data_IF_381146694605
#
_entry.id   IF_381146694605
#
_cell.length_a   1.000
_cell.length_b   1.000
_cell.length_c   1.000
_cell.angle_alpha   90.00
_cell.angle_beta   90.00
_cell.angle_gamma   90.00
#
_symmetry.space_group_name_H-M   'P 1'
#
loop_
_entity.id
_entity.type
_entity.pdbx_description
1 polymer ?
#
# COMPACT_ATOMS: atom_id res chain seq x y z
N UNK A 1 5.99 11.32 9.86
CA UNK A 1 5.56 10.19 10.89
C UNK A 1 4.35 10.11 11.22
N UNK A 2 3.56 9.39 10.72
CA UNK A 2 2.22 9.59 11.74
C UNK A 2 1.94 7.73 12.31
N UNK A 3 2.14 8.20 13.67
CA UNK A 3 1.79 6.80 14.51
C UNK A 3 0.83 7.15 15.37
N UNK A 4 -0.48 6.30 14.92
CA UNK A 4 -1.63 5.87 15.95
C UNK A 4 -1.63 4.79 16.72
N UNK A 5 -1.29 4.56 17.64
CA UNK A 5 -1.27 3.90 18.69
C UNK A 5 -2.95 3.95 19.72
N UNK A 6 -4.08 3.09 18.82
CA UNK A 6 -5.04 2.49 19.19
C UNK A 6 -5.47 1.96 19.92
N UNK A 7 -6.04 1.88 21.57
CA UNK A 7 -6.65 0.92 22.70
C UNK A 7 -7.48 0.68 21.71
N UNK A 8 -7.99 -1.12 22.00
CA UNK A 8 -8.60 -2.05 21.28
C UNK A 8 -9.99 -1.48 22.09
N UNK A 9 -11.04 -1.62 21.74
CA UNK A 9 -12.66 -1.72 21.66
C UNK A 9 -13.13 -2.67 20.83
N UNK A 10 -13.75 -3.99 21.58
CA UNK A 10 -14.08 -4.95 21.26
C UNK A 10 -15.68 -4.94 20.08
N UNK A 11 -15.31 -4.99 18.94
CA UNK A 11 -16.66 -4.42 17.76
C UNK A 11 -16.37 -3.57 16.40
N UNK A 12 -14.99 -1.90 17.07
CA UNK A 12 -14.92 -1.34 16.88
C UNK A 12 -13.50 -1.80 15.43
N UNK A 13 -13.78 -1.75 14.04
CA UNK A 13 -13.18 -1.74 13.24
C UNK A 13 -12.39 -0.72 12.99
N UNK A 14 -11.31 -0.73 13.72
CA UNK A 14 -10.21 0.42 13.38
C UNK A 14 -9.64 0.62 12.01
N UNK A 15 -9.82 1.70 11.45
CA UNK A 15 -9.73 1.97 10.59
C UNK A 15 -8.48 3.28 10.10
N UNK A 16 -7.45 3.13 9.47
CA UNK A 16 -6.48 4.58 9.26
C UNK A 16 -6.69 6.48 9.29
N UNK A 17 -8.52 6.36 8.69
CA UNK A 17 -9.39 7.32 8.84
C UNK A 17 -10.48 6.80 9.14
N UNK A 18 -11.00 6.10 10.02
CA UNK A 18 -12.37 5.76 10.15
C UNK A 18 -13.14 5.76 8.97
N UNK A 19 -12.88 5.70 8.49
CA UNK A 19 -13.65 5.50 6.78
C UNK A 19 -13.84 4.13 6.39
N UNK A 20 -15.12 2.88 6.34
CA UNK A 20 -15.14 1.70 5.60
C UNK A 20 -15.85 2.13 4.05
N UNK A 21 -15.27 1.24 3.03
CA UNK A 21 -15.53 1.25 1.66
C UNK A 21 -15.20 2.16 1.03
N UNK A 22 -14.02 3.00 1.35
CA UNK A 22 -14.01 4.16 0.90
C UNK A 22 -13.03 3.61 -0.84
N UNK A 23 -12.92 4.75 -1.63
CA UNK A 23 -12.16 4.06 -3.08
C UNK A 23 -10.63 4.81 -2.54
N UNK A 24 -9.90 3.71 -1.82
CA UNK A 24 -8.63 4.06 -1.00
C UNK A 24 -7.71 3.63 -2.23
N UNK A 25 -7.52 3.24 -2.86
CA UNK A 25 -6.70 3.03 -4.71
C UNK A 25 -6.82 4.30 -4.99
N UNK A 26 -7.96 4.91 -5.21
CA UNK A 26 -7.98 6.08 -6.00
C UNK A 26 -7.21 7.17 -5.03
N UNK A 27 -7.84 7.24 -4.06
CA UNK A 27 -6.87 8.60 -3.18
C UNK A 27 -5.58 8.38 -3.06
N UNK A 28 -5.07 7.25 -2.66
CA UNK A 28 -3.52 6.99 -2.83
C UNK A 28 -3.52 7.36 -4.48
N UNK A 29 -3.83 6.85 -5.05
CA UNK A 29 -3.03 7.70 -6.71
C UNK A 29 -3.03 9.01 -6.99
N UNK A 30 -3.81 9.32 -6.24
CA UNK A 30 -4.16 11.37 -6.41
C UNK A 30 -3.03 11.71 -5.29
N UNK A 31 -2.46 11.09 -4.25
CA UNK A 31 -1.53 11.30 -3.06
C UNK A 31 -0.06 11.49 -3.61
N UNK A 32 0.30 10.43 -4.41
CA UNK A 32 1.25 10.05 -5.50
C UNK A 32 1.55 10.45 -6.70
N UNK A 33 0.20 11.04 -7.35
CA UNK A 33 0.03 11.98 -8.90
C UNK A 33 0.38 13.43 -7.82
N UNK A 34 0.68 13.77 -6.71
CA UNK A 34 0.91 15.13 -6.53
C UNK A 34 2.71 15.11 -5.76
N UNK A 35 2.48 15.30 -4.28
CA UNK A 35 3.93 15.28 -4.01
C UNK A 35 4.70 13.98 -3.13
N UNK A 36 3.18 13.21 -2.72
CA UNK A 36 4.19 11.84 -2.19
C UNK A 36 4.87 11.15 -2.82
N UNK A 37 5.85 11.04 -1.87
CA UNK A 37 7.35 10.00 -2.48
C UNK A 37 6.83 8.55 -1.81
N UNK A 38 6.41 8.81 -0.48
CA UNK A 38 6.53 7.46 0.59
C UNK A 38 4.94 7.34 1.09
N UNK A 39 4.52 5.77 1.18
CA UNK A 39 3.26 5.84 2.54
C UNK A 39 3.55 4.25 2.71
N UNK A 40 3.39 4.11 4.04
CA UNK A 40 3.28 2.63 4.54
C UNK A 40 2.74 2.53 5.40
N UNK A 41 1.59 1.98 5.14
CA UNK A 41 0.36 1.41 5.97
C UNK A 41 0.39 0.04 6.23
N UNK A 42 1.14 0.03 7.84
CA UNK A 42 0.87 -1.02 8.74
C UNK A 42 0.01 -0.68 9.85
N UNK A 43 -1.22 -1.81 9.76
CA UNK A 43 -2.42 -1.77 10.63
C UNK A 43 -2.60 -3.14 11.42
N UNK A 44 -1.90 -4.27 10.24
CA UNK A 44 -2.62 -5.58 11.08
C UNK A 44 -3.86 -6.15 10.64
N UNK A 45 -4.28 -5.02 9.58
CA UNK A 45 -5.69 -5.37 8.68
C UNK A 45 -5.08 -5.41 6.89
N UNK A 46 -6.47 -5.92 6.72
CA UNK A 46 -6.27 -5.32 4.74
C UNK A 46 -7.30 -3.97 5.16
N UNK A 47 -5.98 -3.31 4.65
CA UNK A 47 -6.88 -1.96 4.40
C UNK A 47 -7.60 -1.25 2.96
N UNK A 48 -7.21 -2.36 1.89
CA UNK A 48 -7.65 -2.83 0.23
C UNK A 48 -7.97 -3.73 0.25
N UNK A 49 -8.87 -3.31 -0.93
CA UNK A 49 -9.74 -4.52 -1.44
C UNK A 49 -8.93 -5.14 -2.54
N UNK A 50 -8.83 -6.21 -2.69
CA UNK A 50 -7.98 -7.01 -4.08
C UNK A 50 -7.95 -6.07 -5.34
N UNK A 51 -9.59 -5.18 -5.91
CA UNK A 51 -9.24 -4.70 -6.89
C UNK A 51 -8.85 -3.43 -6.77
N UNK A 52 -8.36 -2.91 -5.21
CA UNK A 52 -7.26 -1.60 -5.12
C UNK A 52 -6.55 -1.99 -5.04
N UNK A 53 -5.87 -3.46 -4.97
CA UNK A 53 -4.33 -3.44 -4.65
C UNK A 53 -4.11 -3.76 -6.41
N UNK A 54 -5.14 -4.50 -7.06
CA UNK A 54 -4.51 -4.50 -8.58
C UNK A 54 -4.52 -3.18 -9.18
N UNK A 55 -5.13 -2.40 -9.06
CA UNK A 55 -5.28 -0.72 -9.56
C UNK A 55 -4.18 -0.59 -9.07
N UNK A 56 -3.56 -0.58 -7.90
CA UNK A 56 -2.39 0.05 -7.67
C UNK A 56 -1.19 -0.12 -8.58
N UNK A 57 -0.97 -1.63 -8.36
CA UNK A 57 -0.32 -2.38 -9.22
C UNK A 57 0.16 -1.74 -10.60
N UNK A 58 -0.85 -1.88 -11.28
CA UNK A 58 -1.12 -1.34 -12.65
C UNK A 58 -0.89 0.05 -13.14
N UNK A 59 -0.92 1.11 -12.00
CA UNK A 59 -1.13 2.71 -12.11
C UNK A 59 0.61 3.02 -11.59
N UNK A 60 0.80 2.81 -10.31
CA UNK A 60 1.89 3.72 -9.83
C UNK A 60 3.34 3.31 -10.92
N UNK A 61 3.59 2.55 -11.06
CA UNK A 61 4.69 2.32 -12.25
C UNK A 61 4.62 3.20 -13.27
N UNK A 62 3.30 3.38 -13.95
CA UNK A 62 3.03 4.21 -15.01
C UNK A 62 3.10 6.00 -14.76
N UNK A 63 3.03 6.32 -13.28
CA UNK A 63 2.98 7.54 -12.79
C UNK A 63 4.51 8.49 -13.18
N UNK A 64 5.88 7.42 -13.22
CA UNK A 64 7.13 7.90 -13.42
C UNK A 64 7.68 8.53 -12.52
N UNK A 65 7.17 8.40 -11.10
CA UNK A 65 7.55 8.64 -10.18
C UNK A 65 8.11 7.53 -8.80
N UNK A 66 9.47 8.17 -7.88
CA UNK A 66 10.12 7.29 -7.35
C UNK A 66 9.14 6.86 -6.47
N UNK A 67 8.24 6.34 -6.12
CA UNK A 67 7.52 5.84 -4.76
C UNK A 67 8.07 4.86 -3.90
N UNK A 68 7.98 4.96 -3.10
CA UNK A 68 7.83 3.34 -2.05
C UNK A 68 6.33 3.44 -1.25
N UNK A 69 5.79 2.39 -1.61
CA UNK A 69 4.24 1.61 -1.19
C UNK A 69 4.27 0.64 -0.31
N UNK A 70 3.71 0.49 0.40
CA UNK A 70 3.56 -0.64 1.38
C UNK A 70 1.99 -0.48 1.87
N UNK A 71 1.86 -1.82 2.19
CA UNK A 71 0.10 -1.64 2.86
C UNK A 71 0.00 -3.62 3.07
N UNK A 72 -0.69 -3.64 4.07
CA UNK A 72 -1.45 -4.78 4.92
C UNK A 72 -2.65 -5.25 3.89
N UNK A 73 -2.76 -6.38 3.19
CA UNK A 73 -3.76 -6.85 2.24
C UNK A 73 -4.42 -8.10 2.82
N UNK A 74 -5.49 -8.67 2.31
CA UNK A 74 -6.04 -9.68 2.01
C UNK A 74 -5.81 -10.47 1.55
N UNK A 75 -5.20 -10.56 0.36
CA UNK A 75 -5.10 -10.74 -1.08
C UNK A 75 -4.29 -12.25 -0.71
N UNK A 76 -5.54 -13.47 -0.78
CA UNK A 76 -5.02 -15.03 -1.20
C UNK A 76 -4.19 -15.50 -2.26
N UNK A 77 -3.55 -14.67 -2.81
CA UNK A 77 -2.56 -14.57 -4.08
C UNK A 77 -1.59 -15.15 -3.57
N UNK A 78 -0.94 -16.72 -4.39
CA UNK A 78 0.86 -16.68 -4.38
C UNK A 78 1.42 -16.01 -4.27
N UNK A 79 2.72 -16.09 -3.21
CA UNK A 79 4.03 -15.08 -3.16
C UNK A 79 4.15 -14.73 -5.09
N UNK A 80 4.41 -13.29 -5.30
CA UNK A 80 4.60 -12.52 -6.42
C UNK A 80 6.08 -11.45 -5.89
N UNK A 81 6.86 -11.80 -6.73
CA UNK A 81 7.67 -10.89 -6.82
C UNK A 81 8.50 -10.76 -8.30
N UNK A 82 8.08 -9.86 -9.05
CA UNK A 82 8.80 -8.73 -10.24
C UNK A 82 8.57 -8.01 -10.23
N UNK A 83 9.99 -7.79 -11.12
CA UNK A 83 10.38 -5.99 -11.96
C UNK A 83 9.55 -5.61 -12.91
N UNK A 84 8.98 -4.03 -13.30
CA UNK A 84 8.56 -3.66 -14.31
C UNK A 84 8.47 -2.42 -13.87
N UNK A 85 9.09 -1.41 -15.06
CA UNK A 85 9.41 -0.39 -15.42
C UNK A 85 10.32 0.16 -14.12
N UNK A 86 11.18 -0.72 -14.05
CA UNK A 86 11.65 0.35 -12.64
C UNK A 86 11.30 0.09 -11.59
N UNK A 87 10.23 -0.79 -11.02
CA UNK A 87 9.62 -1.03 -10.35
C UNK A 87 9.35 -2.51 -9.65
N UNK A 88 10.23 -2.40 -8.45
CA UNK A 88 9.92 -3.77 -8.01
C UNK A 88 8.63 -3.97 -6.99
N UNK A 89 7.51 -5.19 -7.67
CA UNK A 89 6.31 -5.69 -7.38
C UNK A 89 6.30 -6.49 -6.15
N UNK A 90 5.85 -6.56 -5.15
CA UNK A 90 5.68 -7.34 -4.18
C UNK A 90 4.20 -8.13 -3.73
N UNK A 91 4.09 -9.32 -3.30
CA UNK A 91 2.59 -9.64 -2.81
C UNK A 91 3.52 -10.76 -1.44
N UNK A 92 3.31 -10.87 -0.71
CA UNK A 92 3.79 -11.71 0.54
C UNK A 92 2.61 -11.50 1.58
N UNK A 93 2.31 -13.23 1.53
CA UNK A 93 1.49 -13.09 3.19
C UNK A 93 0.32 -12.67 3.03
N UNK A 94 0.31 -11.22 3.87
CA UNK A 94 -0.86 -10.35 3.96
C UNK A 94 -0.20 -8.70 3.42
N UNK A 95 0.54 -9.13 2.53
CA UNK A 95 0.79 -7.32 2.26
C UNK A 95 1.52 -7.33 1.19
N UNK A 96 1.51 -6.24 0.39
CA UNK A 96 1.79 -5.89 -1.00
C UNK A 96 2.98 -4.85 -0.80
N UNK A 97 4.00 -4.70 -1.52
CA UNK A 97 4.59 -3.58 -1.71
C UNK A 97 5.13 -3.18 -3.47
N UNK A 98 5.22 -1.98 -3.63
CA UNK A 98 5.45 -1.38 -4.64
C UNK A 98 6.26 -0.26 -4.61
N UNK A 99 7.61 -0.41 -5.28
CA UNK A 99 8.79 0.28 -4.26
C UNK A 99 9.89 0.36 -6.06
N UNK A 100 10.12 1.77 -6.44
CA UNK A 100 10.93 1.85 -7.17
C UNK A 100 12.54 1.42 -7.03
N UNK A 101 13.46 0.92 -7.93
CA UNK A 101 14.55 0.29 -7.54
C UNK A 101 15.71 1.25 -6.80
N UNK A 102 15.22 2.33 -7.51
CA UNK A 102 16.29 4.04 -6.53
C UNK A 102 16.07 3.63 -4.91
N UNK A 103 15.06 2.88 -4.69
CA UNK A 103 15.07 3.34 -3.36
C UNK A 103 15.02 2.08 -2.73
N UNK A 104 15.68 0.67 -3.26
CA UNK A 104 15.18 -0.57 -3.10
C UNK A 104 16.15 -0.87 -1.61
N UNK A 105 16.63 0.33 -0.88
CA UNK A 105 17.66 -0.15 0.46
C UNK A 105 16.75 0.67 1.33
N UNK A 106 15.59 1.11 0.96
CA UNK A 106 14.32 1.54 2.18
C UNK A 106 14.23 1.05 3.02
N UNK A 107 14.31 0.47 4.26
CA UNK A 107 13.40 -0.33 5.06
C UNK A 107 12.22 -0.21 5.07
N UNK A 108 10.96 -0.81 4.85
CA UNK A 108 9.89 -1.20 5.10
C UNK A 108 9.70 -1.23 6.56
N UNK A 109 9.48 -0.49 7.87
CA UNK A 109 9.54 -0.56 9.58
C UNK A 109 8.31 -0.82 9.46
#
# INVERSE_FOLDING_TARGET
FIYSGLNYVEGATNYFFGVQSDQWATIILQMFSRNLGKLIIDNGYAFLSNTGCEQLRQSLPKQGKKVLFHVNTQLNEPDLDYTEHDYRISVRNTSMSIKHISRADELIL
#
